data_IF_003416124783
#
_entry.id   IF_003416124783
#
_cell.length_a   1.000
_cell.length_b   1.000
_cell.length_c   1.000
_cell.angle_alpha   90.00
_cell.angle_beta   90.00
_cell.angle_gamma   90.00
#
_symmetry.space_group_name_H-M   'P 1'
#
loop_
_entity.id
_entity.type
_entity.pdbx_description
1 polymer ?
#
# COMPACT_ATOMS: atom_id res chain seq x y z
N UNK A 1 -27.68 -26.38 -15.20
CA UNK A 1 -27.92 -24.76 -15.40
C UNK A 1 -26.65 -24.14 -14.80
N UNK A 2 -25.84 -24.62 -13.56
CA UNK A 2 -24.86 -24.62 -12.55
C UNK A 2 -23.66 -23.93 -13.67
N UNK A 3 -23.50 -24.70 -14.64
CA UNK A 3 -22.13 -24.90 -15.43
C UNK A 3 -21.90 -24.15 -16.74
N UNK A 4 -23.13 -23.23 -17.27
CA UNK A 4 -22.65 -22.22 -17.20
C UNK A 4 -21.57 -20.80 -17.31
N UNK A 5 -22.31 -20.95 -16.32
CA UNK A 5 -22.41 -19.12 -14.93
C UNK A 5 -20.74 -19.47 -14.80
N UNK A 6 -20.40 -20.66 -14.24
CA UNK A 6 -18.89 -20.49 -13.24
C UNK A 6 -17.81 -20.45 -14.38
N UNK A 7 -17.84 -21.02 -15.78
CA UNK A 7 -17.02 -21.16 -17.15
C UNK A 7 -17.08 -19.58 -17.81
N UNK A 8 -17.89 -18.94 -17.65
CA UNK A 8 -18.27 -17.34 -17.73
C UNK A 8 -17.33 -16.72 -16.64
N UNK A 9 -17.17 -16.82 -15.70
CA UNK A 9 -16.59 -16.16 -14.70
C UNK A 9 -15.41 -16.25 -14.25
N UNK A 10 -14.77 -17.53 -14.87
CA UNK A 10 -13.44 -18.28 -14.82
C UNK A 10 -12.48 -17.69 -16.17
N UNK A 11 -13.49 -17.40 -17.19
CA UNK A 11 -13.10 -16.76 -18.72
C UNK A 11 -13.11 -15.30 -18.30
N UNK A 12 -13.63 -14.38 -17.43
CA UNK A 12 -13.91 -13.24 -17.57
C UNK A 12 -12.57 -12.87 -16.48
N UNK A 13 -12.46 -14.04 -15.64
CA UNK A 13 -11.14 -13.73 -14.66
C UNK A 13 -9.81 -13.55 -15.41
N UNK A 14 -9.39 -14.83 -15.88
CA UNK A 14 -8.15 -14.98 -17.08
C UNK A 14 -8.50 -13.53 -18.02
N UNK A 15 -9.68 -12.91 -18.77
CA UNK A 15 -9.66 -11.95 -19.13
C UNK A 15 -8.57 -10.83 -18.31
N UNK A 16 -9.23 -10.39 -17.08
CA UNK A 16 -8.62 -9.88 -16.47
C UNK A 16 -7.04 -9.92 -15.81
N UNK A 17 -6.66 -11.08 -15.36
CA UNK A 17 -5.44 -11.07 -15.12
C UNK A 17 -4.37 -10.61 -16.48
N UNK A 18 -5.06 -11.31 -17.78
CA UNK A 18 -3.79 -12.16 -18.85
C UNK A 18 -3.33 -10.32 -19.47
N UNK A 19 -4.17 -9.46 -19.34
CA UNK A 19 -3.48 -7.63 -19.66
C UNK A 19 -2.81 -7.54 -18.41
N UNK A 20 -2.33 -8.03 -17.30
CA UNK A 20 -1.47 -7.51 -16.23
C UNK A 20 0.04 -8.47 -16.14
N UNK A 21 -0.46 -9.39 -16.67
CA UNK A 21 0.61 -10.49 -16.87
C UNK A 21 1.38 -10.31 -18.23
N UNK A 22 1.08 -9.51 -19.40
CA UNK A 22 1.76 -8.96 -20.17
C UNK A 22 2.34 -7.56 -20.11
N UNK A 23 1.92 -6.67 -19.16
CA UNK A 23 2.45 -5.62 -18.53
C UNK A 23 3.71 -5.98 -17.69
N UNK A 24 3.99 -7.26 -17.02
CA UNK A 24 5.11 -7.45 -16.02
C UNK A 24 6.02 -8.23 -17.24
N UNK A 25 5.44 -9.20 -18.25
CA UNK A 25 6.53 -9.58 -18.96
C UNK A 25 7.00 -8.11 -20.26
N UNK A 26 6.41 -7.45 -20.51
CA UNK A 26 7.05 -5.98 -20.82
C UNK A 26 6.46 -6.43 -22.58
N UNK A 27 5.43 -7.18 -22.72
CA UNK A 27 4.32 -7.60 -24.10
C UNK A 27 3.52 -6.12 -24.11
N UNK A 28 4.03 -4.72 -24.39
CA UNK A 28 3.11 -3.74 -24.23
C UNK A 28 1.76 -3.94 -25.11
N UNK A 29 2.47 -4.20 -26.31
CA UNK A 29 1.15 -3.95 -27.43
C UNK A 29 -0.04 -5.16 -27.07
N UNK A 30 0.38 -6.62 -26.69
CA UNK A 30 -0.19 -7.48 -26.37
C UNK A 30 -1.64 -6.94 -24.87
N UNK A 31 -0.39 -6.41 -24.49
CA UNK A 31 -1.54 -5.91 -23.18
C UNK A 31 -2.48 -4.28 -22.91
N UNK A 32 -1.91 -3.97 -24.29
CA UNK A 32 -2.64 -2.63 -24.74
C UNK A 32 -4.29 -3.25 -25.21
N UNK A 33 -4.13 -4.26 -26.16
CA UNK A 33 -5.32 -5.04 -26.51
C UNK A 33 -6.16 -5.76 -25.56
N UNK A 34 -5.06 -6.45 -24.46
CA UNK A 34 -6.26 -7.21 -23.51
C UNK A 34 -6.68 -6.35 -22.47
N UNK A 35 -6.14 -4.79 -22.02
CA UNK A 35 -6.96 -4.47 -21.36
C UNK A 35 -8.63 -3.80 -22.13
N UNK A 36 -8.09 -3.77 -23.35
CA UNK A 36 -9.37 -3.43 -24.08
C UNK A 36 -10.88 -4.60 -24.21
N UNK A 37 -10.11 -5.68 -24.24
CA UNK A 37 -10.89 -6.28 -24.18
C UNK A 37 -11.78 -6.89 -22.58
N UNK A 38 -10.84 -7.01 -21.93
CA UNK A 38 -11.08 -6.77 -20.37
C UNK A 38 -11.81 -5.76 -20.13
N UNK A 39 -11.62 -4.56 -20.33
CA UNK A 39 -13.08 -3.57 -19.75
C UNK A 39 -14.02 -3.62 -21.00
N UNK A 40 -14.13 -4.39 -22.00
CA UNK A 40 -15.62 -4.17 -23.20
C UNK A 40 -16.47 -5.42 -22.16
N UNK A 41 -15.47 -6.48 -22.09
CA UNK A 41 -16.14 -8.07 -21.65
C UNK A 41 -16.72 -7.13 -20.07
N UNK A 42 -15.87 -6.66 -19.01
CA UNK A 42 -16.81 -6.13 -18.08
C UNK A 42 -17.99 -5.05 -18.23
N UNK A 43 -18.28 -4.58 -19.02
CA UNK A 43 -18.98 -3.21 -19.29
C UNK A 43 -20.13 -4.38 -20.04
N UNK A 44 -20.24 -5.38 -20.88
CA UNK A 44 -20.83 -6.28 -21.49
C UNK A 44 -21.72 -6.91 -19.97
N UNK A 45 -20.91 -7.43 -19.28
CA UNK A 45 -20.95 -7.74 -17.96
C UNK A 45 -21.74 -7.46 -16.58
N UNK A 46 -21.96 -5.76 -16.81
CA UNK A 46 -23.02 -4.74 -16.03
C UNK A 46 -24.50 -5.33 -17.05
N UNK A 47 -24.02 -5.19 -18.16
CA UNK A 47 -25.42 -4.46 -19.03
C UNK A 47 -25.93 -6.07 -19.00
N UNK A 48 -25.19 -6.91 -18.84
CA UNK A 48 -26.52 -8.56 -18.94
C UNK A 48 -26.71 -8.41 -17.58
N UNK A 49 -25.96 -8.04 -16.48
CA UNK A 49 -26.45 -8.49 -14.51
C UNK A 49 -27.83 -7.16 -14.96
N UNK A 50 -27.83 -6.04 -15.09
CA UNK A 50 -29.05 -5.22 -15.77
C UNK A 50 -30.24 -5.55 -16.00
N UNK A 51 -30.20 -7.17 -16.99
CA UNK A 51 -31.02 -7.67 -17.91
C UNK A 51 -31.61 -8.54 -16.84
N UNK A 52 -31.14 -9.09 -15.48
CA UNK A 52 -31.15 -10.28 -15.04
C UNK A 52 -31.98 -10.20 -13.80
N UNK A 53 -33.15 -10.40 -13.04
CA UNK A 53 -33.79 -10.32 -12.05
C UNK A 53 -33.20 -11.19 -10.71
N UNK A 54 -32.33 -11.67 -10.80
CA UNK A 54 -31.83 -11.97 -9.64
C UNK A 54 -30.97 -11.60 -9.00
N UNK A 55 -31.43 -11.30 -7.81
CA UNK A 55 -31.03 -10.05 -6.77
C UNK A 55 -29.21 -10.46 -6.17
N UNK A 56 -28.89 -11.52 -6.35
CA UNK A 56 -27.66 -11.92 -5.83
C UNK A 56 -26.37 -11.03 -6.86
N UNK A 57 -26.74 -11.10 -8.27
CA UNK A 57 -26.11 -10.78 -9.22
C UNK A 57 -25.84 -9.32 -9.41
N UNK A 58 -27.19 -8.45 -8.97
CA UNK A 58 -27.16 -6.94 -8.81
C UNK A 58 -26.72 -6.67 -7.51
N UNK A 59 -26.06 -6.51 -6.29
CA UNK A 59 -25.37 -5.97 -5.42
C UNK A 59 -24.66 -4.49 -5.71
N UNK A 60 -25.09 -3.82 -4.93
CA UNK A 60 -24.21 -2.72 -5.50
C UNK A 60 -22.86 -2.88 -4.99
N UNK A 61 -22.22 -2.70 -4.26
CA UNK A 61 -20.75 -3.41 -3.92
C UNK A 61 -20.50 -4.21 -5.28
N UNK A 62 -21.09 -5.01 -5.69
CA UNK A 62 -20.29 -5.88 -7.03
C UNK A 62 -20.53 -5.04 -8.21
N UNK A 63 -21.44 -4.02 -8.45
CA UNK A 63 -21.63 -2.87 -9.89
C UNK A 63 -20.22 -1.93 -9.55
N UNK A 64 -19.82 -1.66 -7.97
CA UNK A 64 -19.23 -0.59 -7.69
C UNK A 64 -17.70 -1.08 -8.22
N UNK A 65 -17.12 -2.64 -7.63
CA UNK A 65 -16.45 -3.56 -7.70
C UNK A 65 -16.44 -3.48 -9.61
N UNK A 66 -16.88 -4.22 -10.41
CA UNK A 66 -16.64 -4.03 -11.43
C UNK A 66 -16.64 -3.13 -12.56
N UNK A 67 -17.08 -1.54 -11.76
CA UNK A 67 -16.94 -0.26 -12.75
C UNK A 67 -15.07 0.02 -12.34
N UNK A 68 -15.03 -0.26 -11.16
CA UNK A 68 -13.54 0.19 -10.26
C UNK A 68 -12.93 -0.72 -11.48
N UNK A 69 -12.55 -2.05 -11.76
CA UNK A 69 -12.07 -2.49 -12.81
C UNK A 69 -12.02 -2.46 -14.05
N UNK A 70 -13.36 -1.64 -14.64
CA UNK A 70 -13.38 -1.26 -15.89
C UNK A 70 -12.13 -0.05 -15.62
N UNK A 71 -12.76 1.03 -14.73
CA UNK A 71 -11.84 2.64 -14.75
C UNK A 71 -10.50 1.77 -14.58
N UNK A 72 -10.23 1.21 -13.95
CA UNK A 72 -8.16 0.17 -13.88
C UNK A 72 -7.84 0.02 -15.40
N UNK A 73 -8.67 -0.69 -16.24
CA UNK A 73 -7.76 -1.01 -17.24
C UNK A 73 -8.31 0.21 -18.55
N UNK A 74 -9.81 0.50 -18.55
CA UNK A 74 -9.41 2.01 -19.11
C UNK A 74 -8.31 2.87 -18.69
N UNK A 75 -7.52 2.95 -17.95
CA UNK A 75 -6.51 3.77 -17.12
C UNK A 75 -5.05 3.46 -17.66
N UNK A 76 -5.20 1.97 -17.43
CA UNK A 76 -3.93 1.81 -18.07
C UNK A 76 -4.21 1.19 -19.59
N UNK A 77 -4.90 1.14 -20.81
CA UNK A 77 -4.45 1.31 -21.81
C UNK A 77 -4.11 2.86 -22.15
N UNK A 78 -5.00 4.24 -21.43
CA UNK A 78 -4.47 5.36 -21.54
C UNK A 78 -2.86 5.55 -21.05
N UNK A 79 -2.68 5.07 -20.22
CA UNK A 79 -0.72 5.00 -20.37
C UNK A 79 0.01 4.06 -20.96
N UNK A 80 -0.31 2.98 -21.52
CA UNK A 80 -0.03 2.33 -23.20
C UNK A 80 0.48 3.09 -23.82
N UNK A 81 -0.91 3.73 -24.11
CA UNK A 81 -0.99 4.29 -25.43
C UNK A 81 0.10 5.31 -26.10
N UNK A 82 0.72 6.45 -24.97
CA UNK A 82 1.58 7.44 -25.48
C UNK A 82 3.12 6.31 -25.43
N UNK A 83 3.30 5.28 -24.86
CA UNK A 83 4.55 4.21 -25.01
C UNK A 83 4.94 3.06 -26.09
N UNK A 84 3.66 3.70 -26.72
CA UNK A 84 3.27 2.61 -27.95
C UNK A 84 3.26 3.82 -29.13
N UNK A 85 2.76 4.49 -28.99
CA UNK A 85 2.57 5.68 -30.17
C UNK A 85 4.15 6.34 -30.51
N UNK A 86 4.68 6.38 -29.55
CA UNK A 86 6.00 7.61 -29.66
C UNK A 86 7.42 6.84 -29.18
N UNK A 87 7.52 5.65 -29.33
CA UNK A 87 8.64 5.03 -28.64
C UNK A 87 9.07 5.24 -27.65
N UNK A 88 9.47 5.07 -26.76
CA UNK A 88 9.95 4.95 -25.35
C UNK A 88 10.65 6.91 -25.57
N UNK A 89 11.13 7.11 -26.09
CA UNK A 89 11.73 8.46 -26.40
C UNK A 89 11.55 10.01 -26.43
N UNK A 90 10.11 9.92 -25.82
CA UNK A 90 9.39 11.27 -25.53
C UNK A 90 9.78 11.83 -24.25
N UNK A 91 10.21 13.21 -24.21
CA UNK A 91 10.89 13.14 -23.00
C UNK A 91 9.75 14.07 -22.60
N UNK A 92 9.49 14.10 -20.96
CA UNK A 92 8.13 14.82 -19.91
C UNK A 92 8.92 15.84 -19.85
N UNK A 93 7.86 17.42 -19.48
CA UNK A 93 8.60 18.94 -19.18
C UNK A 93 9.60 19.27 -18.52
N UNK A 94 10.41 17.95 -17.53
CA UNK A 94 11.24 18.03 -17.36
C UNK A 94 12.61 17.30 -18.01
N UNK A 95 12.37 16.79 -19.21
CA UNK A 95 13.65 15.83 -19.87
C UNK A 95 13.69 14.65 -19.71
N UNK A 96 12.63 13.91 -19.21
CA UNK A 96 12.83 12.22 -18.44
C UNK A 96 11.86 11.94 -19.29
N UNK A 97 12.47 10.27 -20.12
CA UNK A 97 11.81 9.41 -20.90
C UNK A 97 10.48 9.43 -20.49
N UNK A 98 9.10 9.31 -20.86
CA UNK A 98 8.01 8.73 -21.22
C UNK A 98 8.25 7.38 -20.72
N UNK A 99 8.21 6.44 -19.97
CA UNK A 99 8.93 5.73 -19.02
C UNK A 99 7.24 4.88 -18.75
N UNK A 100 6.49 3.88 -19.32
CA UNK A 100 5.51 3.35 -18.87
C UNK A 100 5.72 2.81 -17.47
N UNK A 101 4.74 2.73 -16.21
CA UNK A 101 5.17 2.28 -14.83
C UNK A 101 4.55 1.15 -14.99
N UNK A 102 4.96 -0.40 -15.22
CA UNK A 102 3.79 -1.30 -15.06
C UNK A 102 3.11 -1.55 -13.60
N UNK A 103 1.99 -1.81 -13.74
CA UNK A 103 1.20 -2.39 -12.41
C UNK A 103 2.10 -3.27 -11.80
N UNK A 104 2.24 -2.95 -10.63
CA UNK A 104 2.23 -3.93 -9.40
C UNK A 104 1.42 -5.17 -9.47
N UNK A 105 1.84 -6.23 -8.93
CA UNK A 105 1.18 -7.79 -9.25
C UNK A 105 1.97 -8.86 -8.48
N UNK A 106 1.63 -9.59 -8.14
CA UNK A 106 1.82 -11.15 -7.38
C UNK A 106 3.09 -11.68 -7.77
N UNK A 107 3.61 -11.64 -9.34
CA UNK A 107 4.89 -11.96 -9.71
C UNK A 107 5.97 -11.26 -9.11
N UNK A 108 5.53 -10.33 -8.98
CA UNK A 108 6.67 -9.16 -8.73
C UNK A 108 6.67 -9.49 -6.83
N UNK A 109 5.54 -9.47 -6.26
CA UNK A 109 6.07 -9.44 -5.25
C UNK A 109 6.69 -10.97 -4.77
N UNK A 110 6.14 -12.15 -5.51
CA UNK A 110 6.51 -13.55 -5.33
C UNK A 110 8.14 -14.04 -5.20
N UNK A 111 8.71 -12.88 -6.45
CA UNK A 111 10.04 -12.65 -7.10
C UNK A 111 10.66 -12.25 -5.94
N UNK A 112 10.01 -11.33 -4.74
CA UNK A 112 10.67 -11.04 -4.00
C UNK A 112 10.67 -11.78 -2.74
N UNK A 113 9.90 -12.54 -2.52
CA UNK A 113 9.79 -13.70 -1.16
C UNK A 113 10.59 -14.66 -1.55
N UNK A 114 10.58 -15.11 -2.98
CA UNK A 114 11.71 -16.24 -2.99
C UNK A 114 12.93 -15.82 -2.29
N UNK A 115 13.55 -17.07 -1.65
CA UNK A 115 14.55 -16.97 -1.19
C UNK A 115 16.06 -17.12 -1.96
N UNK A 116 15.83 -17.04 -3.22
CA UNK A 116 17.27 -16.65 -3.85
C UNK A 116 17.44 -15.52 -3.87
N UNK A 117 16.03 -14.66 -4.05
CA UNK A 117 16.10 -13.09 -3.87
C UNK A 117 17.48 -12.47 -3.07
N UNK A 118 17.76 -12.69 -2.04
CA UNK A 118 18.21 -11.89 -1.10
C UNK A 118 17.55 -10.52 -0.79
N UNK A 119 16.38 -10.60 -1.35
CA UNK A 119 15.60 -9.67 -0.40
C UNK A 119 15.63 -9.21 1.00
N UNK A 120 14.81 -8.35 1.45
CA UNK A 120 14.64 -7.92 2.79
C UNK A 120 13.42 -8.56 3.26
N UNK A 121 12.41 -9.21 1.87
CA UNK A 121 10.98 -9.47 2.31
C UNK A 121 11.79 -11.10 2.33
N UNK A 122 12.00 -11.62 1.31
CA UNK A 122 12.56 -13.29 1.21
C UNK A 122 13.17 -13.55 2.99
N UNK A 123 13.96 -12.28 3.70
CA UNK A 123 14.28 -12.78 4.92
C UNK A 123 13.56 -12.54 5.61
N UNK A 124 12.74 -11.60 5.72
CA UNK A 124 11.43 -11.65 6.77
C UNK A 124 10.51 -12.77 6.24
N UNK A 125 10.15 -13.14 5.26
CA UNK A 125 9.26 -14.55 4.95
C UNK A 125 10.04 -15.64 5.69
N UNK A 126 11.30 -15.95 5.31
CA UNK A 126 11.72 -16.96 6.19
C UNK A 126 11.85 -16.88 7.78
N UNK A 127 12.13 -15.68 7.94
CA UNK A 127 12.33 -15.57 9.61
C UNK A 127 10.97 -15.77 10.61
N UNK A 128 9.87 -15.46 9.55
CA UNK A 128 8.39 -15.65 10.57
C UNK A 128 7.85 -17.48 9.58
N UNK A 129 8.28 -17.77 8.81
CA UNK A 129 8.02 -19.30 8.57
C UNK A 129 8.69 -20.06 9.65
N UNK A 130 9.96 -20.15 9.93
CA UNK A 130 11.05 -21.19 11.12
C UNK A 130 10.17 -20.32 12.27
N UNK A 131 9.60 -19.06 12.57
CA UNK A 131 9.38 -18.75 14.25
C UNK A 131 7.94 -19.48 14.31
N UNK A 132 6.96 -20.23 13.50
CA UNK A 132 5.35 -20.51 13.63
C UNK A 132 5.91 -22.06 13.34
N UNK A 133 6.47 -22.65 12.50
CA UNK A 133 6.56 -23.90 12.18
C UNK A 133 7.78 -24.81 11.95
N UNK A 134 8.76 -24.14 12.83
CA UNK A 134 10.35 -25.24 12.99
C UNK A 134 9.83 -25.39 14.34
N UNK A 135 9.76 -26.97 14.61
CA UNK A 135 9.56 -27.68 16.19
C UNK A 135 11.06 -27.46 16.45
N UNK A 136 12.52 -27.13 15.96
CA UNK A 136 13.39 -27.22 16.18
C UNK A 136 14.05 -25.69 16.46
N UNK A 137 15.36 -26.03 17.47
CA UNK A 137 15.99 -24.99 17.91
C UNK A 137 17.04 -24.74 16.56
N UNK A 138 16.90 -24.68 15.15
CA UNK A 138 17.23 -24.35 14.27
C UNK A 138 18.19 -23.05 14.33
N UNK A 139 19.72 -23.12 14.50
CA UNK A 139 19.99 -21.64 14.50
C UNK A 139 19.75 -20.94 13.12
N UNK A 140 19.36 -20.22 12.66
CA UNK A 140 19.63 -19.68 11.06
C UNK A 140 20.57 -19.57 10.97
N UNK A 141 21.01 -20.02 9.27
CA UNK A 141 22.16 -19.93 8.46
C UNK A 141 22.54 -18.29 8.77
N UNK A 142 23.18 -17.65 9.57
CA UNK A 142 23.62 -16.47 9.29
C UNK A 142 24.88 -16.42 9.05
N UNK A 143 25.51 -17.47 8.55
CA UNK A 143 26.21 -16.97 7.66
C UNK A 143 25.99 -16.84 6.30
N UNK A 144 24.67 -16.94 5.57
CA UNK A 144 24.15 -16.48 4.57
C UNK A 144 22.87 -14.89 4.32
N UNK A 145 22.59 -14.71 5.15
CA UNK A 145 22.19 -13.63 5.73
C UNK A 145 22.64 -12.59 5.72
N UNK A 146 21.90 -11.49 5.07
CA UNK A 146 22.80 -9.92 5.44
C UNK A 146 23.07 -9.82 6.62
N UNK A 147 24.21 -9.74 7.19
CA UNK A 147 24.65 -9.48 8.73
C UNK A 147 23.42 -8.10 9.18
N UNK A 148 23.11 -7.60 10.10
CA UNK A 148 22.44 -7.09 10.84
C UNK A 148 22.77 -5.73 11.07
N UNK A 149 24.58 -5.71 11.15
CA UNK A 149 25.74 -4.82 11.17
C UNK A 149 25.92 -3.97 10.12
N UNK A 150 25.02 -4.30 9.51
CA UNK A 150 25.33 -3.35 8.15
C UNK A 150 23.54 -2.99 8.13
N UNK A 151 23.79 -0.90 8.21
CA UNK A 151 22.65 -0.88 8.11
C UNK A 151 21.71 -1.16 6.36
N UNK A 152 20.46 -1.07 6.63
CA UNK A 152 20.11 -2.00 5.65
C UNK A 152 20.08 -0.74 4.23
N UNK A 153 20.11 0.75 4.36
CA UNK A 153 20.19 1.93 3.63
C UNK A 153 21.42 1.35 2.39
N UNK A 154 22.86 1.39 3.20
CA UNK A 154 24.07 0.65 2.62
C UNK A 154 24.06 -0.46 1.59
N UNK A 155 22.98 -1.19 2.08
CA UNK A 155 22.67 -2.60 0.96
C UNK A 155 21.80 -2.49 -0.25
N UNK A 156 21.31 -1.13 -0.48
CA UNK A 156 20.26 -1.04 -0.74
C UNK A 156 21.27 -0.11 -2.59
N UNK A 157 20.83 -0.93 -3.38
CA UNK A 157 21.49 -0.24 -5.22
C UNK A 157 21.50 1.43 -4.83
N UNK A 158 22.61 2.47 -5.05
CA UNK A 158 22.84 3.24 -4.38
C UNK A 158 22.23 4.37 -6.28
N UNK A 159 22.37 3.70 -7.24
CA UNK A 159 22.18 4.48 -8.61
C UNK A 159 20.89 4.02 -8.94
N UNK A 160 19.45 3.26 -7.90
CA UNK A 160 18.42 3.55 -8.26
C UNK A 160 17.67 4.43 -7.92
N UNK A 161 17.32 5.39 -8.60
CA UNK A 161 16.41 6.42 -8.30
C UNK A 161 15.38 6.24 -7.08
N UNK A 162 14.92 6.73 -6.30
CA UNK A 162 13.72 6.84 -5.31
C UNK A 162 12.41 6.72 -6.37
N UNK A 163 11.79 6.03 -5.49
CA UNK A 163 10.37 5.54 -5.91
C UNK A 163 9.31 6.19 -5.52
N UNK A 164 8.66 7.34 -6.03
CA UNK A 164 7.74 8.07 -6.00
C UNK A 164 6.10 8.18 -5.71
N UNK A 165 5.40 8.14 -5.07
CA UNK A 165 4.11 8.11 -5.04
C UNK A 165 3.10 9.32 -4.68
N UNK A 166 2.72 9.94 -5.69
CA UNK A 166 1.72 10.79 -5.07
C UNK A 166 0.06 10.46 -4.64
N UNK A 167 -0.04 10.60 -3.42
CA UNK A 167 -1.33 9.89 -2.55
C UNK A 167 -2.61 10.74 -2.38
N UNK A 168 -3.86 10.50 -3.54
CA UNK A 168 -4.76 11.31 -3.85
C UNK A 168 -6.11 10.44 -2.94
N UNK A 169 -6.96 11.61 -2.07
CA UNK A 169 -8.40 10.96 -1.91
C UNK A 169 -8.86 11.45 -2.59
N UNK A 170 -9.31 9.71 -3.14
CA UNK A 170 -10.95 9.83 -4.48
C UNK A 170 -11.88 10.07 -4.76
N UNK A 171 -12.47 9.51 -3.17
CA UNK A 171 -14.12 9.35 -2.84
C UNK A 171 -14.43 8.92 -1.62
N UNK A 172 -15.23 9.48 -1.12
CA UNK A 172 -16.43 9.46 -0.11
C UNK A 172 -17.44 8.44 -0.59
N UNK A 173 -17.87 7.46 -0.14
CA UNK A 173 -19.25 6.75 -0.55
C UNK A 173 -20.39 6.27 0.66
N UNK A 174 -21.55 7.34 0.82
CA UNK A 174 -22.42 7.01 2.12
C UNK A 174 -23.42 6.38 1.98
N UNK A 175 -23.71 4.78 2.37
CA UNK A 175 -24.58 4.08 1.97
C UNK A 175 -24.66 3.60 3.28
N UNK A 176 -26.45 3.79 3.88
CA UNK A 176 -26.82 3.04 5.02
C UNK A 176 -25.80 2.85 6.41
N UNK A 177 -25.43 4.46 6.36
CA UNK A 177 -24.65 4.87 7.67
C UNK A 177 -23.46 4.46 7.38
N UNK A 178 -22.57 3.73 6.74
CA UNK A 178 -21.01 3.57 6.44
C UNK A 178 -20.95 4.38 5.43
N UNK A 179 -19.57 5.08 5.97
CA UNK A 179 -18.53 6.00 5.40
C UNK A 179 -17.60 5.06 4.51
N UNK A 180 -17.58 5.34 3.64
CA UNK A 180 -16.16 4.78 2.68
C UNK A 180 -15.36 5.17 2.35
N UNK A 181 -14.12 5.03 2.40
CA UNK A 181 -12.74 5.84 2.12
C UNK A 181 -11.92 5.24 1.26
N UNK A 182 -11.59 5.93 -0.19
CA UNK A 182 -10.65 5.35 -1.14
C UNK A 182 -9.49 6.59 -1.35
N UNK A 183 -8.70 5.76 -1.15
CA UNK A 183 -6.73 6.01 -1.85
C UNK A 183 -5.61 5.68 -2.21
N UNK A 184 -5.73 6.49 -3.49
CA UNK A 184 -4.92 6.21 -4.48
C UNK A 184 -3.49 6.39 -4.24
N UNK A 185 -2.33 5.43 -5.01
CA UNK A 185 -1.40 6.16 -4.66
C UNK A 185 -0.62 5.62 -6.14
N UNK A 186 -0.72 7.31 -6.49
CA UNK A 186 -0.35 7.24 -8.24
C UNK A 186 1.62 7.41 -8.54
N UNK A 187 1.62 6.91 -9.57
CA UNK A 187 3.31 6.68 -9.99
C UNK A 187 3.77 8.54 -10.02
N UNK A 188 4.97 8.79 -10.11
CA UNK A 188 5.93 9.49 -10.23
C UNK A 188 4.92 11.35 -10.99
N UNK A 189 4.22 10.46 -12.37
CA UNK A 189 3.58 11.66 -12.84
C UNK A 189 2.32 12.05 -12.75
N UNK A 190 1.95 11.23 -11.70
CA UNK A 190 0.41 11.77 -11.09
C UNK A 190 -0.67 11.42 -12.20
N UNK A 191 -0.56 10.48 -12.59
CA UNK A 191 -1.64 10.16 -14.08
C UNK A 191 -2.12 8.50 -12.96
N UNK A 192 -1.61 7.75 -13.49
CA UNK A 192 -2.22 6.60 -13.11
C UNK A 192 -2.22 6.39 -11.06
N UNK A 193 -2.93 5.52 -11.03
CA UNK A 193 -3.14 4.88 -9.99
C UNK A 193 -2.49 3.39 -10.00
N UNK A 194 -1.05 2.84 -8.93
CA UNK A 194 -0.68 1.77 -8.75
C UNK A 194 -1.16 0.90 -7.63
N UNK A 195 -1.60 1.56 -6.92
CA UNK A 195 -2.55 1.26 -5.41
C UNK A 195 -3.22 2.15 -5.23
N UNK A 196 -4.39 1.16 -4.31
CA UNK A 196 -5.61 2.06 -3.47
C UNK A 196 -5.81 0.65 -2.00
N UNK A 197 -6.01 2.14 -1.35
CA UNK A 197 -6.91 1.44 -0.01
C UNK A 197 -7.67 1.56 0.19
N UNK A 198 -8.68 0.89 0.47
CA UNK A 198 -10.10 0.82 0.91
C UNK A 198 -10.20 0.68 2.54
N UNK A 199 -11.08 1.95 3.11
CA UNK A 199 -11.26 1.54 4.52
C UNK A 199 -13.12 1.98 4.46
N UNK A 200 -13.85 1.57 5.35
CA UNK A 200 -14.38 1.52 5.96
C UNK A 200 -15.45 1.98 7.27
N UNK A 201 -16.14 2.54 7.54
CA UNK A 201 -16.57 2.51 9.07
C UNK A 201 -18.17 2.83 9.24
N UNK A 202 -19.00 2.87 10.36
CA UNK A 202 -20.00 3.28 10.91
C UNK A 202 -19.95 4.63 10.91
N UNK A 203 -20.70 5.89 10.31
CA UNK A 203 -20.44 7.28 10.80
C UNK A 203 -20.73 7.60 12.44
N UNK A 204 -20.55 6.47 13.38
CA UNK A 204 -20.72 6.75 14.52
C UNK A 204 -19.23 5.61 15.40
N UNK A 205 -18.36 5.32 14.55
CA UNK A 205 -17.50 4.46 14.66
C UNK A 205 -16.47 5.22 14.30
N UNK A 206 -14.85 5.04 14.57
CA UNK A 206 -13.56 5.06 13.93
C UNK A 206 -13.40 3.86 12.78
N UNK A 207 -12.68 4.47 12.34
CA UNK A 207 -12.01 3.05 11.24
C UNK A 207 -11.09 2.34 12.01
N UNK A 208 -10.99 0.73 12.34
CA UNK A 208 -10.58 0.01 12.78
C UNK A 208 -9.97 -1.29 11.75
N UNK A 209 -9.86 -1.00 10.51
CA UNK A 209 -9.76 -1.64 9.69
C UNK A 209 -9.65 -1.02 8.08
N UNK A 210 -8.77 -1.43 6.93
CA UNK A 210 -8.54 -0.86 5.86
C UNK A 210 -8.06 -2.04 5.07
N UNK A 211 -8.01 -2.05 3.81
CA UNK A 211 -7.56 -2.74 3.11
C UNK A 211 -6.92 -2.62 2.19
N UNK A 212 -5.81 -3.20 1.47
CA UNK A 212 -4.53 -2.38 0.57
C UNK A 212 -4.84 -3.42 -0.51
N UNK A 213 -4.78 -2.91 -1.71
CA UNK A 213 -5.36 -3.52 -3.16
C UNK A 213 -4.01 -2.73 -3.99
N UNK A 214 -3.33 -3.80 -4.86
CA UNK A 214 -2.34 -3.42 -6.21
C UNK A 214 -3.87 -3.38 -7.19
N UNK A 215 -3.38 -2.33 -7.69
CA UNK A 215 -4.26 -2.29 -8.90
C UNK A 215 -4.23 -3.32 -9.95
N UNK A 216 -3.40 -4.00 -10.16
CA UNK A 216 -3.43 -5.17 -10.73
C UNK A 216 -4.74 -6.53 -10.15
N UNK A 217 -4.62 -6.64 -8.98
CA UNK A 217 -5.23 -7.94 -8.64
C UNK A 217 -6.57 -7.42 -8.01
N UNK A 218 -7.12 -5.90 -8.27
CA UNK A 218 -8.64 -5.28 -7.66
C UNK A 218 -9.42 -6.55 -7.96
N UNK A 219 -10.42 -7.15 -6.92
CA UNK A 219 -10.55 -6.51 -5.37
C UNK A 219 -9.75 -7.37 -4.58
N UNK A 220 -9.10 -8.36 -4.77
CA UNK A 220 -8.07 -9.03 -4.06
C UNK A 220 -7.34 -8.09 -3.20
N UNK A 221 -7.14 -8.67 -1.78
CA UNK A 221 -6.25 -7.08 -0.91
C UNK A 221 -4.86 -7.92 -0.97
N UNK A 222 -3.98 -7.32 -1.19
CA UNK A 222 -2.70 -7.64 -1.00
C UNK A 222 -1.94 -7.68 0.67
N UNK A 223 -2.84 -6.25 1.39
CA UNK A 223 -2.50 -6.39 2.80
C UNK A 223 -3.55 -5.79 3.40
N UNK A 224 -4.09 -6.68 4.63
CA UNK A 224 -5.45 -5.90 5.23
C UNK A 224 -4.96 -5.74 6.74
N UNK A 225 -5.14 -4.46 6.90
CA UNK A 225 -4.71 -3.13 8.16
C UNK A 225 -5.76 -3.52 9.49
N UNK A 226 -5.28 -3.57 10.36
CA UNK A 226 -6.53 -3.62 11.44
C UNK A 226 -6.03 -2.32 12.52
N UNK A 227 -6.47 -1.72 13.06
CA UNK A 227 -6.56 -0.51 13.50
C UNK A 227 -6.39 -0.98 15.58
N UNK A 228 -5.66 -0.77 16.33
CA UNK A 228 -6.00 -1.19 17.76
C UNK A 228 -7.17 0.01 17.94
N UNK A 229 -8.14 -0.49 18.90
CA UNK A 229 -8.88 0.65 19.09
C UNK A 229 -8.64 1.62 19.81
N UNK A 230 -9.15 2.78 19.99
CA UNK A 230 -9.04 3.96 21.25
C UNK A 230 -9.76 4.29 21.92
N UNK A 231 -9.99 4.16 23.05
CA UNK A 231 -10.56 4.65 24.63
C UNK A 231 -10.98 6.24 24.27
N UNK A 232 -12.10 6.24 23.51
CA UNK A 232 -12.24 7.85 23.28
C UNK A 232 -13.58 7.31 22.67
N UNK A 233 -14.60 8.53 23.28
CA UNK A 233 -15.78 8.73 23.26
C UNK A 233 -16.32 8.95 21.55
N UNK A 234 -17.08 7.88 21.17
CA UNK A 234 -17.58 8.08 19.55
C UNK A 234 -17.14 9.25 18.31
N UNK A 235 -17.65 10.21 19.42
CA UNK A 235 -17.23 11.92 19.07
C UNK A 235 -16.23 12.69 19.40
N UNK A 236 -14.98 12.09 19.73
CA UNK A 236 -13.77 12.92 20.11
C UNK A 236 -13.50 13.36 19.13
N UNK A 237 -13.17 14.51 18.29
CA UNK A 237 -12.78 15.28 17.20
C UNK A 237 -11.09 14.61 17.51
N UNK A 238 -10.61 14.66 18.53
CA UNK A 238 -9.19 14.26 18.47
C UNK A 238 -8.49 12.79 18.23
N UNK A 239 -9.59 12.17 18.24
CA UNK A 239 -9.27 10.77 17.96
C UNK A 239 -8.67 10.12 17.23
N UNK A 240 -8.50 10.99 16.22
CA UNK A 240 -8.05 10.72 14.58
C UNK A 240 -5.95 10.85 15.03
N UNK A 241 -6.27 11.58 15.71
CA UNK A 241 -4.63 12.63 15.90
C UNK A 241 -3.98 11.82 17.05
N UNK A 242 -4.68 10.85 18.17
CA UNK A 242 -4.61 9.45 19.24
C UNK A 242 -4.04 8.55 18.41
N UNK A 243 -2.28 8.46 18.59
CA UNK A 243 -1.65 7.09 18.85
C UNK A 243 -1.95 5.82 18.66
N UNK A 244 -2.15 4.77 18.05
CA UNK A 244 -2.62 3.13 18.20
C UNK A 244 -1.89 2.58 16.97
N UNK A 245 -2.15 1.41 17.67
CA UNK A 245 -1.09 0.28 17.03
C UNK A 245 -2.02 -0.42 15.42
N UNK A 246 -0.83 -0.21 14.63
CA UNK A 246 -1.51 -0.55 13.22
C UNK A 246 -0.76 -2.67 13.41
N UNK A 247 -1.59 -3.00 12.79
CA UNK A 247 -1.38 -4.43 12.16
C UNK A 247 -1.38 -4.38 10.61
N UNK A 248 -0.30 -4.85 10.08
CA UNK A 248 -0.23 -5.06 8.50
C UNK A 248 -0.22 -6.76 8.53
N UNK A 249 -1.02 -7.35 7.69
CA UNK A 249 -1.11 -8.68 7.42
C UNK A 249 -1.22 -8.66 5.96
N UNK A 250 -0.06 -9.04 5.52
CA UNK A 250 0.60 -9.45 4.37
C UNK A 250 0.55 -10.76 3.59
N UNK A 251 1.69 -11.23 3.08
CA UNK A 251 1.86 -12.80 2.33
C UNK A 251 2.57 -13.42 3.56
N UNK A 252 2.87 -12.67 4.62
CA UNK A 252 3.66 -12.98 5.65
C UNK A 252 2.83 -14.30 6.73
N UNK A 253 3.41 -15.25 7.43
CA UNK A 253 2.76 -16.04 8.75
C UNK A 253 2.80 -15.04 9.28
N UNK A 254 2.85 -13.98 9.90
CA UNK A 254 3.05 -13.23 10.75
C UNK A 254 2.89 -12.09 10.70
N UNK A 255 1.69 -11.38 11.04
CA UNK A 255 1.43 -9.74 11.14
C UNK A 255 2.39 -8.61 11.45
N UNK A 256 2.97 -7.68 10.66
CA UNK A 256 3.64 -6.97 11.05
C UNK A 256 3.10 -5.94 11.84
N UNK A 257 3.36 -5.49 13.08
CA UNK A 257 2.86 -4.69 14.06
C UNK A 257 3.55 -3.84 14.20
N UNK A 258 3.59 -2.31 14.35
CA UNK A 258 3.69 -1.10 14.56
C UNK A 258 3.02 -0.68 15.85
N UNK A 259 4.27 -0.39 16.48
CA UNK A 259 3.72 0.14 18.24
C UNK A 259 3.91 1.27 18.70
N UNK A 260 3.05 2.19 18.33
CA UNK A 260 3.33 3.43 19.17
C UNK A 260 4.39 3.26 20.53
N UNK A 261 5.53 4.55 20.61
CA UNK A 261 6.03 4.37 22.01
C UNK A 261 5.28 4.92 22.95
N UNK A 262 3.97 5.65 22.74
CA UNK A 262 3.19 6.21 23.69
C UNK A 262 1.15 5.77 23.16
N UNK A 263 0.90 4.51 23.86
CA UNK A 263 -0.76 4.85 22.89
C UNK A 263 -1.40 5.67 23.32
N UNK A 264 -2.68 5.99 22.59
CA UNK A 264 -3.51 6.96 23.02
C UNK A 264 -3.12 8.24 22.85
N UNK A 265 -1.90 8.39 22.78
CA UNK A 265 -1.44 9.79 23.17
C UNK A 265 -1.40 10.39 21.68
N UNK A 266 -1.74 12.51 21.84
CA UNK A 266 -1.80 13.37 20.48
C UNK A 266 -0.16 14.22 20.99
N UNK A 267 0.21 14.50 20.09
CA UNK A 267 0.23 13.69 18.19
C UNK A 267 0.92 12.35 18.39
N UNK A 268 0.32 11.70 17.08
CA UNK A 268 0.77 10.40 17.09
C UNK A 268 2.56 10.60 17.31
N UNK A 269 2.90 9.39 18.04
CA UNK A 269 4.37 9.11 18.58
C UNK A 269 5.15 7.89 17.77
N UNK A 270 6.17 8.16 18.01
CA UNK A 270 7.20 7.22 16.71
C UNK A 270 6.49 5.67 17.05
N UNK A 271 6.37 4.99 15.78
CA UNK A 271 5.81 4.02 15.82
C UNK A 271 7.38 3.23 15.42
N UNK A 272 7.23 1.63 16.22
CA UNK A 272 8.08 1.14 15.74
C UNK A 272 8.05 -0.17 15.27
N UNK A 273 8.96 -0.61 14.76
CA UNK A 273 8.33 -2.45 14.35
C UNK A 273 9.51 -3.26 14.11
N UNK A 274 9.50 -4.58 13.67
CA UNK A 274 10.36 -5.39 13.04
C UNK A 274 10.18 -5.95 11.84
N UNK A 275 11.35 -5.82 10.92
CA UNK A 275 10.86 -6.43 9.65
C UNK A 275 12.35 -7.24 9.24
N UNK A 276 12.08 -8.20 8.52
CA UNK A 276 13.32 -8.72 8.28
C UNK A 276 14.32 -9.33 9.32
N UNK A 277 14.54 -8.93 10.56
CA UNK A 277 15.74 -9.03 11.50
C UNK A 277 15.85 -7.83 12.25
N UNK A 278 15.26 -6.68 11.33
CA UNK A 278 16.00 -5.50 11.34
C UNK A 278 14.81 -4.32 12.13
N UNK A 279 15.12 -3.42 12.69
CA UNK A 279 14.50 -2.66 13.88
C UNK A 279 14.36 -1.35 12.93
N UNK A 280 12.68 -0.76 13.05
CA UNK A 280 12.51 0.46 11.74
C UNK A 280 11.67 1.39 13.02
N UNK A 281 11.88 2.49 12.74
CA UNK A 281 11.00 3.58 13.70
C UNK A 281 10.32 4.38 12.66
N UNK A 282 8.99 5.24 12.84
CA UNK A 282 8.43 5.90 11.85
C UNK A 282 8.59 7.52 13.26
N UNK A 283 8.84 8.59 12.10
CA UNK A 283 8.80 9.89 12.78
C UNK A 283 8.31 11.07 12.25
N UNK A 284 8.08 11.65 12.55
CA UNK A 284 7.34 13.15 12.37
C UNK A 284 8.60 13.70 10.98
N UNK A 285 8.13 13.99 9.78
CA UNK A 285 9.15 14.50 9.25
C UNK A 285 9.62 15.89 9.34
N UNK A 286 8.86 16.87 9.63
CA UNK A 286 9.48 18.05 10.05
C UNK A 286 8.90 17.92 11.64
N UNK A 287 10.99 18.29 12.00
CA UNK A 287 10.44 18.77 13.64
C UNK A 287 9.48 19.74 14.11
N UNK A 288 8.81 20.77 13.51
CA UNK A 288 7.85 21.96 13.31
C UNK A 288 6.36 21.09 13.21
N UNK A 289 6.44 20.14 12.43
CA UNK A 289 5.14 20.39 11.69
C UNK A 289 4.81 18.54 12.53
N UNK A 290 4.14 18.44 13.31
CA UNK A 290 3.15 16.71 13.97
C UNK A 290 2.91 16.38 12.78
N UNK A 291 2.66 16.40 11.39
CA UNK A 291 1.71 15.71 10.24
C UNK A 291 2.86 15.52 9.39
N UNK A 292 2.20 14.52 8.44
CA UNK A 292 2.01 13.52 7.15
C UNK A 292 3.26 14.30 6.46
N UNK A 293 4.01 13.04 5.34
CA UNK A 293 4.03 11.90 5.52
C UNK A 293 5.19 12.15 6.86
N UNK A 294 5.65 10.87 7.34
CA UNK A 294 6.36 10.46 8.14
C UNK A 294 7.56 9.90 7.85
N UNK A 295 8.64 10.11 8.39
CA UNK A 295 9.89 9.48 8.13
C UNK A 295 10.37 8.01 8.27
N UNK A 296 10.72 7.12 7.95
CA UNK A 296 11.12 5.91 8.38
C UNK A 296 12.73 6.16 8.35
N UNK A 297 13.06 5.70 9.45
CA UNK A 297 14.65 4.94 9.98
C UNK A 297 14.87 4.14 10.28
N UNK A 298 16.05 3.06 9.48
CA UNK A 298 16.43 1.51 11.05
C UNK A 298 17.14 2.61 12.35
N UNK A 299 16.96 1.74 12.88
CA UNK A 299 17.96 2.04 14.49
C UNK A 299 18.12 0.26 14.61
N UNK A 300 19.65 0.54 15.85
CA UNK A 300 20.19 -0.48 16.28
C UNK A 300 19.95 -0.13 17.64
N UNK A 301 19.40 0.74 18.50
CA UNK A 301 19.25 0.90 20.00
C UNK A 301 17.93 1.55 20.30
N UNK A 302 17.32 1.70 21.21
CA UNK A 302 16.34 2.13 21.78
C UNK A 302 16.51 2.30 23.30
N UNK A 303 16.36 3.40 23.51
CA UNK A 303 16.20 3.43 25.18
C UNK A 303 15.13 4.52 26.31
N UNK A 304 14.69 4.20 27.04
CA UNK A 304 13.77 4.26 27.67
C UNK A 304 14.41 6.82 27.82
N UNK A 305 13.69 7.09 27.53
CA UNK A 305 13.99 8.97 27.52
C UNK A 305 14.18 8.92 29.64
N UNK A 306 15.55 9.68 29.35
CA UNK A 306 15.62 9.65 30.65
C UNK A 306 14.73 10.93 31.17
N UNK A 307 14.28 10.87 32.80
CA UNK A 307 13.15 11.42 33.37
C UNK A 307 11.63 11.02 32.79
N UNK A 308 11.44 10.40 31.56
CA UNK A 308 10.37 9.88 31.39
C UNK A 308 9.45 9.27 31.84
N UNK A 309 8.44 10.01 32.46
CA UNK A 309 7.40 8.99 33.49
C UNK A 309 6.07 8.45 31.91
N UNK A 310 6.48 8.87 31.05
CA UNK A 310 5.41 8.83 29.68
C UNK A 310 5.45 7.60 28.95
N UNK A 311 6.81 6.66 28.93
CA UNK A 311 7.36 5.91 27.97
C UNK A 311 7.86 6.21 27.07
N UNK A 312 8.05 7.83 26.24
CA UNK A 312 8.64 8.25 25.24
C UNK A 312 9.82 7.21 25.05
N UNK A 313 10.43 7.00 24.23
CA UNK A 313 12.44 6.27 23.67
C UNK A 313 12.72 7.32 23.02
N UNK A 314 14.01 7.21 23.09
CA UNK A 314 15.17 7.40 22.38
C UNK A 314 15.50 6.54 21.78
N UNK A 315 16.30 7.06 20.62
CA UNK A 315 16.87 5.85 19.79
C UNK A 315 18.17 6.42 18.98
N UNK A 316 19.05 5.89 18.28
CA UNK A 316 20.44 6.20 17.79
C UNK A 316 19.61 6.24 15.77
N UNK A 317 18.90 6.44 15.32
CA UNK A 317 18.25 6.54 14.38
C UNK A 317 18.56 8.07 13.81
N UNK A 318 19.29 9.03 14.73
CA UNK A 318 19.61 10.48 14.58
C UNK A 318 20.66 10.32 13.45
N UNK A 319 20.64 11.13 12.08
CA UNK A 319 21.57 11.04 11.05
C UNK A 319 21.77 9.55 10.55
N UNK A 320 20.47 8.67 10.01
CA UNK A 320 20.55 7.43 9.27
C UNK A 320 19.75 8.15 8.32
N UNK A 321 20.29 7.61 7.36
CA UNK A 321 19.90 8.44 5.77
C UNK A 321 17.95 7.51 5.44
N UNK A 322 16.80 8.25 5.41
CA UNK A 322 15.73 7.70 5.66
C UNK A 322 15.42 6.95 3.96
N UNK A 323 14.72 5.70 4.46
CA UNK A 323 14.27 4.73 3.71
C UNK A 323 13.04 5.73 3.22
N UNK A 324 11.80 6.26 4.11
CA UNK A 324 11.09 6.63 3.32
C UNK A 324 10.59 8.13 4.22
N UNK A 325 10.60 9.18 2.95
CA UNK A 325 10.47 10.53 3.24
C UNK A 325 9.03 10.76 2.42
N UNK A 326 8.74 12.27 3.04
CA UNK A 326 7.87 12.54 1.72
C UNK A 326 7.55 14.57 2.11
N UNK A 327 6.42 14.80 1.39
CA UNK A 327 6.20 15.97 1.24
C UNK A 327 4.71 16.31 1.10
N UNK A 328 4.60 17.31 2.19
CA UNK A 328 3.30 17.98 2.39
C UNK A 328 3.22 19.18 1.60
N UNK A 329 2.37 18.72 0.17
CA UNK A 329 2.10 20.44 -0.42
C UNK A 329 0.55 20.88 -0.58
N UNK A 330 0.38 22.52 0.10
CA UNK A 330 -1.25 22.60 -0.02
C UNK A 330 -1.19 23.53 -1.42
N UNK A 331 -2.71 23.02 -1.99
CA UNK A 331 -3.15 23.68 -3.02
C UNK A 331 -4.27 23.80 -2.56
N UNK A 332 -4.56 25.54 -2.22
CA UNK A 332 -5.72 25.98 -1.78
C UNK A 332 -6.28 25.43 0.07
N UNK A 333 -7.91 24.64 -0.25
CA UNK A 333 -7.84 24.17 0.83
C UNK A 333 -7.65 22.44 0.87
N UNK A 334 -6.87 21.96 -0.65
CA UNK A 334 -6.69 20.72 -0.63
C UNK A 334 -4.88 20.31 -0.48
N UNK A 335 -5.12 18.85 0.58
CA UNK A 335 -3.31 18.86 1.30
C UNK A 335 -3.35 18.11 0.05
N UNK A 336 -1.92 17.52 -0.43
CA UNK A 336 -1.71 16.61 -1.49
C UNK A 336 -0.11 15.99 -0.83
N UNK A 337 -0.10 14.62 -0.49
CA UNK A 337 0.89 14.04 0.03
C UNK A 337 1.61 13.39 -0.87
N UNK A 338 3.01 13.28 -1.43
CA UNK A 338 4.11 12.71 -2.02
C UNK A 338 5.15 12.49 -1.20
N UNK A 339 4.90 10.97 -0.65
CA UNK A 339 6.03 9.67 -0.27
C UNK A 339 7.02 9.24 -1.11
N UNK A 340 7.90 9.67 -0.85
CA UNK A 340 9.35 8.69 -1.38
C UNK A 340 9.92 8.11 -0.81
N UNK A 341 10.70 6.74 -1.58
CA UNK A 341 10.99 5.43 -1.11
C UNK A 341 12.60 5.47 -1.81
N UNK A 342 13.70 5.07 -0.78
CA UNK A 342 14.60 4.76 -1.08
C UNK A 342 14.64 4.00 -2.30
N UNK A 343 15.68 4.24 -3.23
CA UNK A 343 15.74 3.02 -4.34
C UNK A 343 16.25 1.43 -3.60
N UNK A 344 15.81 0.72 -4.90
CA UNK A 344 16.15 -0.44 -4.48
C UNK A 344 15.80 -0.79 -3.13
N UNK A 345 14.24 -0.41 -2.56
CA UNK A 345 13.51 -1.28 -1.58
C UNK A 345 12.57 -1.90 -2.64
N UNK A 346 12.87 -3.67 -2.28
CA UNK A 346 11.64 -4.58 -2.63
C UNK A 346 10.15 -4.48 -2.75
N UNK A 347 9.18 -4.60 -3.56
CA UNK A 347 8.38 -4.18 -3.79
C UNK A 347 7.22 -4.91 -2.31
N UNK A 348 7.30 -5.95 -1.91
CA UNK A 348 6.50 -6.35 -1.03
C UNK A 348 6.85 -5.36 0.67
N UNK A 349 8.22 -5.12 0.73
CA UNK A 349 8.56 -4.22 2.07
C UNK A 349 7.98 -2.51 1.27
N UNK A 350 8.01 -2.38 0.45
CA UNK A 350 7.76 -0.94 0.16
C UNK A 350 5.96 -0.92 -0.07
N UNK A 351 5.27 -2.23 -0.34
CA UNK A 351 3.96 -1.92 0.19
C UNK A 351 3.61 -2.01 1.36
N UNK A 352 4.35 -2.78 2.43
CA UNK A 352 3.81 -2.99 3.61
C UNK A 352 3.90 -1.32 4.67
N UNK A 353 5.08 -0.72 4.17
CA UNK A 353 5.33 0.94 4.18
C UNK A 353 4.43 2.01 3.90
N UNK A 354 3.64 1.80 2.44
CA UNK A 354 2.85 2.57 1.66
C UNK A 354 1.71 2.14 2.11
N UNK A 355 1.40 0.96 2.92
CA UNK A 355 -0.04 0.73 3.10
C UNK A 355 -0.46 2.02 4.85
N UNK A 356 0.60 1.48 5.50
CA UNK A 356 1.10 2.09 6.82
C UNK A 356 0.64 3.39 6.74
N UNK A 357 1.54 4.33 5.50
CA UNK A 357 1.29 5.62 5.21
C UNK A 357 0.02 6.09 5.08
N UNK A 358 -0.76 5.31 4.19
CA UNK A 358 -2.18 5.61 3.41
C UNK A 358 -3.27 5.46 4.96
N UNK A 359 -3.03 4.07 5.42
CA UNK A 359 -4.02 3.81 6.56
C UNK A 359 -4.10 5.13 7.17
N UNK A 360 -3.22 5.84 7.74
CA UNK A 360 -2.90 7.41 9.15
C UNK A 360 -3.96 8.39 8.02
N UNK A 361 -3.64 7.97 6.61
CA UNK A 361 -4.17 9.78 6.51
C UNK A 361 -5.43 9.06 6.21
N UNK A 362 -5.81 7.82 6.06
CA UNK A 362 -7.55 7.50 6.57
C UNK A 362 -8.01 7.66 7.59
N UNK A 363 -7.31 7.83 8.61
CA UNK A 363 -7.56 7.83 10.20
C UNK A 363 -7.51 9.71 10.55
N UNK A 364 -6.59 10.26 9.89
CA UNK A 364 -6.90 12.16 10.32
C UNK A 364 -7.96 12.66 9.33
N UNK A 365 -8.25 11.74 7.98
CA UNK A 365 -9.37 12.53 7.51
C UNK A 365 -10.57 12.01 7.82
N UNK A 366 -10.84 11.28 8.29
CA UNK A 366 -12.32 10.69 8.70
C UNK A 366 -12.69 11.77 10.12
N UNK A 367 -11.68 12.33 10.48
CA UNK A 367 -11.93 13.13 11.79
C UNK A 367 -12.87 14.47 11.16
N UNK A 368 -11.51 15.37 10.30
CA UNK A 368 -11.84 16.24 10.03
C UNK A 368 -12.87 17.18 9.13
N UNK A 369 -13.95 15.66 9.09
CA UNK A 369 -15.06 16.17 8.07
C UNK A 369 -16.18 16.04 9.35
N UNK A 370 -16.42 15.29 10.39
CA UNK A 370 -16.82 15.54 11.63
C UNK A 370 -17.30 17.04 12.37
N UNK A 371 -16.64 17.81 12.26
CA UNK A 371 -15.65 18.67 12.86
C UNK A 371 -16.87 20.16 12.18
#
# INVERSE_FOLDING_TARGET
MAMRSTASREHLELLRSSAFESEHAQLYDSSYMQHEAAAQALEQDIENSLVSITPDENSDEHMRIVRTQITIHRERQRALRPHLESGSGVEDEEGRECVFVPAPNHWGANGDLDEESGSLSSVHNLLTWQANYSPLSYTPMYDVLPSPDTPYYDMLDPTQPPITYHLHRTREWTQAGFRKYIYSAREYSDKYALYTLEASHRADSQVTSADFFRVAEFPQPAINILLSGIDSKPRDGSAAYKSRCIHLRGPFSTPIKEYPDRQQKIPWSPRRFTYGGRRFVWKPGDPSDDIMPETLYEYNKDWAKPGSRTGKRLDDARGSRPLVWGEKKKKGKVESYTVHFAGGVDQVFREILLASQMVRQVCLFSSAMDG
#
